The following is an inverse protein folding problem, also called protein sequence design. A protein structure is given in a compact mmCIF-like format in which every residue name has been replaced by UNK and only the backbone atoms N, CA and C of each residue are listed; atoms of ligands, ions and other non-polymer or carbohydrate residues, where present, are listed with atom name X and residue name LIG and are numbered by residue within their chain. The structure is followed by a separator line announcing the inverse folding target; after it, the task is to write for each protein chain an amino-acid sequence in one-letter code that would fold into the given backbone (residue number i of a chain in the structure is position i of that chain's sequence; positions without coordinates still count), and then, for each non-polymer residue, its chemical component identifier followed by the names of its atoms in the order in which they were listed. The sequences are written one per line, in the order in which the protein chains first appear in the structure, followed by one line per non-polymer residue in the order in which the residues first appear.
data_IF_531293115412
#
_entry.id   IF_531293115412
#
_cell.length_a   1.000
_cell.length_b   1.000
_cell.length_c   1.000
_cell.angle_alpha   90.00
_cell.angle_beta   90.00
_cell.angle_gamma   90.00
#
_symmetry.space_group_name_H-M   'P 1'
#
loop_
_entity.id
_entity.type
_entity.pdbx_description
1 polymer ?
#
# COMPACT_ATOMS: atom_id res chain seq x y z
N UNK A 1 -12.85 -14.37 -10.01
CA UNK A 1 -11.87 -15.35 -10.23
C UNK A 1 -10.92 -14.87 -9.21
N UNK A 2 -11.10 -16.26 -7.89
CA UNK A 2 -9.95 -15.96 -6.87
C UNK A 2 -8.82 -16.68 -7.55
N UNK A 3 -7.61 -15.48 -7.82
CA UNK A 3 -6.19 -16.47 -8.54
C UNK A 3 -5.71 -16.42 -7.09
N UNK A 4 -5.43 -17.99 -6.82
CA UNK A 4 -4.52 -18.18 -5.52
C UNK A 4 -3.52 -18.14 -6.11
N UNK A 5 -2.53 -16.87 -5.33
CA UNK A 5 -1.43 -16.58 -4.92
C UNK A 5 -0.51 -17.84 -4.15
N UNK A 6 0.47 -18.71 -5.02
CA UNK A 6 0.75 -19.45 -4.51
C UNK A 6 1.72 -19.22 -3.30
N UNK A 7 2.39 -20.27 -2.41
CA UNK A 7 3.29 -19.64 -0.87
C UNK A 7 4.56 -19.32 -1.61
N UNK A 8 5.24 -19.95 -3.06
CA UNK A 8 6.38 -19.36 -4.01
C UNK A 8 6.25 -17.91 -4.43
N UNK A 9 5.36 -17.59 -5.01
CA UNK A 9 5.04 -16.35 -5.29
C UNK A 9 5.16 -15.12 -3.83
N UNK A 10 3.97 -15.71 -2.81
CA UNK A 10 4.27 -14.97 -1.50
C UNK A 10 5.52 -14.54 -1.14
N UNK A 11 6.31 -15.86 -0.99
CA UNK A 11 7.97 -15.83 -0.33
C UNK A 11 9.08 -14.86 -1.41
N UNK A 12 8.91 -14.81 -2.55
CA UNK A 12 9.10 -14.04 -3.54
C UNK A 12 9.20 -12.59 -3.44
N UNK A 13 7.76 -12.14 -3.10
CA UNK A 13 7.06 -11.02 -3.51
C UNK A 13 8.07 -10.63 -1.64
N UNK A 14 7.79 -11.24 -0.84
CA UNK A 14 8.12 -10.59 0.31
C UNK A 14 9.54 -10.17 0.44
N UNK A 15 10.32 -11.42 0.00
CA UNK A 15 12.07 -11.27 0.24
C UNK A 15 12.49 -9.77 -0.61
N UNK A 16 11.38 -9.56 -1.81
CA UNK A 16 11.61 -8.48 -2.48
C UNK A 16 10.38 -7.18 -2.00
N UNK A 17 9.98 -7.13 -1.56
CA UNK A 17 9.49 -6.11 -0.15
C UNK A 17 10.14 -5.71 1.03
N UNK A 18 11.13 -6.81 1.08
CA UNK A 18 11.88 -6.63 2.18
C UNK A 18 12.99 -5.68 1.92
N UNK A 19 13.59 -5.63 0.69
CA UNK A 19 14.58 -4.97 -0.19
C UNK A 19 14.35 -3.51 -0.10
N UNK A 20 13.10 -3.46 -1.07
CA UNK A 20 12.34 -1.73 -0.74
C UNK A 20 12.25 -1.16 0.49
N UNK A 21 11.68 -1.99 1.31
CA UNK A 21 10.66 -1.20 2.25
C UNK A 21 11.72 -0.63 3.31
N UNK A 22 12.80 -1.54 3.59
CA UNK A 22 13.60 -0.97 5.29
C UNK A 22 14.45 0.39 4.08
N UNK A 23 15.27 0.48 2.89
CA UNK A 23 15.80 1.34 2.65
C UNK A 23 14.70 2.92 2.52
N UNK A 24 13.66 2.66 1.92
CA UNK A 24 12.14 3.42 1.75
C UNK A 24 11.70 4.05 3.24
N UNK A 25 11.43 2.84 4.26
CA UNK A 25 11.30 3.59 5.78
C UNK A 25 12.49 4.24 6.35
N UNK A 26 13.75 4.26 5.96
CA UNK A 26 14.72 4.46 6.24
C UNK A 26 15.08 5.88 5.93
N UNK A 27 14.82 6.49 4.72
CA UNK A 27 14.41 7.61 4.29
C UNK A 27 13.46 7.89 4.47
N UNK A 28 12.35 8.34 4.78
CA UNK A 28 11.23 8.46 5.21
C UNK A 28 10.54 8.20 6.17
N UNK A 29 11.24 7.58 7.01
CA UNK A 29 10.47 8.04 8.51
C UNK A 29 11.17 9.39 8.98
N UNK A 30 12.71 9.71 9.36
CA UNK A 30 13.03 11.01 9.98
C UNK A 30 12.15 12.14 9.13
N UNK A 31 11.51 12.14 8.19
CA UNK A 31 10.99 13.04 7.51
C UNK A 31 9.30 13.26 7.97
N UNK A 32 9.04 12.34 8.00
CA UNK A 32 7.36 12.04 7.98
C UNK A 32 7.05 11.53 9.62
N UNK A 33 7.66 10.96 10.52
CA UNK A 33 7.64 10.34 11.45
C UNK A 33 6.39 9.86 11.83
N UNK A 34 5.70 9.25 11.34
CA UNK A 34 4.35 8.44 11.80
C UNK A 34 4.85 7.70 12.78
N UNK A 35 3.46 8.06 13.86
CA UNK A 35 3.44 7.53 14.94
C UNK A 35 1.94 6.19 14.30
N UNK A 36 0.97 6.72 13.88
CA UNK A 36 0.48 5.61 13.11
C UNK A 36 0.36 5.50 11.90
N UNK A 37 0.51 4.15 11.32
CA UNK A 37 0.51 4.19 9.51
C UNK A 37 -0.25 2.72 9.75
N UNK A 38 -1.12 2.88 8.14
CA UNK A 38 -2.32 1.81 7.63
C UNK A 38 -1.67 1.90 5.78
N UNK A 39 -1.53 0.38 5.59
CA UNK A 39 -1.36 -0.01 4.65
C UNK A 39 -2.65 -0.56 3.86
N UNK A 40 -3.01 -0.61 2.57
CA UNK A 40 -3.90 -0.81 1.81
C UNK A 40 -3.35 -1.68 0.83
N UNK A 41 -3.66 -3.37 0.38
CA UNK A 41 -2.57 -4.10 -0.33
C UNK A 41 -1.74 -4.63 0.44
N UNK A 42 -1.39 -4.83 1.58
CA UNK A 42 -0.13 -4.96 2.29
C UNK A 42 0.47 -6.27 2.37
N UNK A 43 -0.33 -7.10 2.05
CA UNK A 43 0.14 -8.81 1.46
C UNK A 43 0.32 -9.22 2.56
N UNK A 44 1.41 -9.71 3.19
CA UNK A 44 1.57 -10.39 4.58
C UNK A 44 2.34 -9.22 5.74
N UNK A 45 1.81 -7.87 5.48
CA UNK A 45 1.92 -6.96 5.81
C UNK A 45 3.76 -6.53 6.34
N UNK A 46 4.92 -7.22 5.40
CA UNK A 46 6.26 -6.49 4.87
C UNK A 46 6.24 -5.25 5.53
N UNK A 47 5.60 -4.28 4.78
CA UNK A 47 6.05 -2.81 4.90
C UNK A 47 5.46 -2.51 6.36
N UNK A 48 4.63 -2.97 7.06
CA UNK A 48 4.29 -2.26 7.88
C UNK A 48 5.05 -2.98 9.59
N UNK A 49 5.73 -3.90 8.95
CA UNK A 49 6.72 -4.68 10.03
C UNK A 49 8.33 -3.74 10.50
N UNK A 50 8.14 -2.94 9.00
CA UNK A 50 9.81 -2.21 8.52
C UNK A 50 9.26 -0.49 9.30
N UNK A 51 7.92 -0.15 9.11
CA UNK A 51 7.50 0.63 9.58
C UNK A 51 7.24 0.70 11.22
N UNK A 52 7.07 -0.29 11.75
CA UNK A 52 7.55 -0.50 13.12
C UNK A 52 8.32 -0.44 13.31
N UNK A 53 9.78 -1.34 12.93
CA UNK A 53 11.00 -1.00 13.34
C UNK A 53 11.58 0.37 13.02
N UNK A 54 11.29 1.12 12.15
CA UNK A 54 11.60 2.50 12.01
C UNK A 54 11.38 3.58 13.14
N UNK A 55 9.99 2.75 14.11
CA UNK A 55 9.49 3.58 14.75
C UNK A 55 7.85 4.14 15.31
N UNK A 56 7.53 3.35 14.51
CA UNK A 56 6.04 3.75 14.61
C UNK A 56 5.32 2.67 15.38
N UNK A 57 4.10 3.76 16.14
CA UNK A 57 3.92 2.75 17.40
C UNK A 57 2.53 2.11 16.94
N UNK A 58 2.13 2.54 16.10
CA UNK A 58 1.15 1.15 15.86
C UNK A 58 0.55 1.46 14.32
N UNK A 59 0.37 0.20 13.66
CA UNK A 59 0.44 -0.46 12.27
C UNK A 59 -0.77 -1.26 12.01
N UNK A 60 -1.23 -0.98 10.35
CA UNK A 60 -2.52 -1.97 10.22
C UNK A 60 -2.78 -2.43 8.83
N UNK A 61 -2.05 -3.58 8.92
CA UNK A 61 -1.55 -3.77 7.76
C UNK A 61 -3.33 -4.49 6.86
N UNK A 62 -3.84 -3.96 5.47
CA UNK A 62 -5.45 -4.67 5.26
C UNK A 62 -5.23 -5.26 3.82
N UNK A 63 -5.78 -5.97 3.84
CA UNK A 63 -5.39 -6.86 2.14
C UNK A 63 -6.53 -8.11 2.31
N UNK A 64 -6.76 -8.65 1.16
CA UNK A 64 -8.16 -9.85 1.20
C UNK A 64 -8.01 -10.93 2.14
N UNK A 65 -8.84 -11.51 2.50
CA UNK A 65 -8.97 -12.67 3.41
C UNK A 65 -8.48 -13.98 2.87
N UNK A 66 -7.73 -13.98 1.44
CA UNK A 66 -6.81 -14.84 1.25
C UNK A 66 -5.03 -14.98 1.57
N UNK A 67 -5.11 -13.54 2.51
CA UNK A 67 -3.91 -13.65 2.98
C UNK A 67 -3.83 -14.58 4.08
N UNK A 68 -2.82 -15.23 4.29
CA UNK A 68 -2.42 -16.39 5.29
C UNK A 68 -1.95 -15.90 6.59
N UNK A 69 -3.02 -15.89 7.37
CA UNK A 69 -2.34 -15.11 8.54
C UNK A 69 -1.52 -15.90 9.31
N UNK A 70 -1.49 -17.14 9.21
CA UNK A 70 0.05 -17.92 9.80
C UNK A 70 1.01 -17.19 9.59
N UNK A 71 1.33 -16.38 8.74
CA UNK A 71 2.77 -16.11 7.56
C UNK A 71 2.36 -14.44 7.58
N UNK A 72 1.91 -13.40 8.66
CA UNK A 72 2.07 -12.48 8.93
C UNK A 72 3.57 -12.18 9.57
N UNK A 73 3.77 -10.67 8.44
CA UNK A 73 5.38 -10.15 9.54
C UNK A 73 4.90 -9.09 10.46
N UNK A 74 3.50 -8.68 10.88
CA UNK A 74 2.78 -7.84 12.47
C UNK A 74 1.94 -9.05 12.67
N UNK A 75 1.26 -8.28 14.38
CA UNK A 75 0.82 -9.03 15.06
C UNK A 75 -0.43 -9.66 14.53
N UNK A 76 -1.39 -10.65 14.02
CA UNK A 76 -3.07 -11.11 13.85
C UNK A 76 -3.74 -10.02 13.96
N UNK A 77 -3.68 -9.11 15.27
CA UNK A 77 -4.44 -7.82 15.55
C UNK A 77 -4.31 -6.80 15.11
N UNK A 78 -3.03 -6.59 14.39
CA UNK A 78 -2.33 -5.53 13.40
C UNK A 78 -3.03 -5.64 11.78
N UNK A 79 -3.91 -6.76 11.86
CA UNK A 79 -4.27 -7.23 10.34
C UNK A 79 -5.64 -6.95 10.06
N UNK A 80 -6.28 -6.68 9.06
CA UNK A 80 -7.29 -6.52 8.71
C UNK A 80 -7.60 -7.14 7.45
N UNK A 81 -8.80 -8.32 6.93
CA UNK A 81 -8.88 -8.53 5.61
C UNK A 81 -10.35 -7.59 5.36
N UNK A 82 -9.73 -7.37 3.83
CA UNK A 82 -10.96 -6.23 3.21
C UNK A 82 -10.49 -6.52 1.59
N UNK A 83 -12.00 -6.00 0.92
CA UNK A 83 -11.76 -6.19 -0.22
C UNK A 83 -11.68 -4.71 -0.48
N UNK A 84 -11.20 -4.82 -1.20
CA UNK A 84 -10.20 -3.11 -1.62
C UNK A 84 -10.60 -2.72 -2.70
N UNK A 85 -11.75 -3.59 -3.55
CA UNK A 85 -12.94 -3.16 -4.72
C UNK A 85 -13.59 -2.39 -4.09
N UNK A 86 -13.69 -2.10 -2.83
CA UNK A 86 -14.84 -1.32 -1.81
C UNK A 86 -14.24 -0.65 -0.98
N UNK A 87 -15.02 0.68 -0.48
CA UNK A 87 -14.39 2.05 0.61
C UNK A 87 -14.03 0.78 1.73
N UNK A 88 -12.82 0.86 1.98
CA UNK A 88 -12.27 0.60 3.42
C UNK A 88 -12.36 1.27 4.56
N UNK A 89 -13.06 0.52 5.89
CA UNK A 89 -13.72 1.74 6.75
C UNK A 89 -12.95 1.38 8.01
N UNK A 90 -11.76 1.71 8.24
CA UNK A 90 -11.12 1.88 9.81
C UNK A 90 -11.40 1.83 10.89
N UNK A 91 -12.44 3.01 10.87
CA UNK A 91 -13.47 3.57 12.31
C UNK A 91 -12.60 4.62 13.01
N UNK A 92 -10.92 4.60 12.62
CA UNK A 92 -9.96 5.73 12.82
C UNK A 92 -9.28 6.46 11.64
N UNK A 93 -8.44 7.39 12.03
CA UNK A 93 -7.26 8.07 11.21
C UNK A 93 -6.31 7.61 10.93
N UNK A 94 -5.10 7.58 10.19
CA UNK A 94 -3.79 7.46 10.68
C UNK A 94 -2.83 8.42 10.33
N UNK A 95 -1.56 8.49 10.59
CA UNK A 95 -0.67 9.81 10.24
C UNK A 95 -0.53 10.15 8.70
N UNK A 96 -0.33 8.37 8.09
CA UNK A 96 0.45 7.91 7.10
C UNK A 96 -0.77 6.89 6.69
N UNK A 97 -1.24 6.99 5.30
CA UNK A 97 -1.48 5.85 4.25
C UNK A 97 -0.41 5.23 3.83
N UNK A 98 -0.39 4.35 3.14
CA UNK A 98 0.41 3.82 1.98
C UNK A 98 -0.94 2.71 1.33
N UNK A 99 -0.52 2.51 -0.28
CA UNK A 99 -0.77 1.63 -1.11
C UNK A 99 0.08 1.14 -2.46
N UNK A 100 0.92 0.70 -2.43
CA UNK A 100 2.09 0.28 -3.18
C UNK A 100 2.39 -0.58 -4.09
N UNK A 101 2.10 -0.74 -5.33
CA UNK A 101 1.75 -1.33 -6.32
C UNK A 101 0.63 -2.16 -6.07
N UNK A 102 -0.33 -1.97 -5.81
CA UNK A 102 -1.76 -2.55 -5.94
C UNK A 102 -2.57 -2.12 -7.20
N UNK A 103 -3.32 -0.65 -7.37
CA UNK A 103 -4.14 -0.23 -7.96
C UNK A 103 -3.95 -0.55 -9.69
N UNK A 104 -3.04 -0.92 -9.99
CA UNK A 104 -2.81 -2.04 -10.99
C UNK A 104 -3.32 -3.50 -10.66
N UNK A 105 -3.68 -3.99 -9.77
CA UNK A 105 -4.26 -5.39 -9.77
C UNK A 105 -5.88 -5.44 -9.34
N UNK A 106 -6.47 -4.02 -9.42
CA UNK A 106 -7.59 -4.13 -8.91
C UNK A 106 -7.92 -3.58 -10.15
N UNK A 107 -9.57 -3.66 -10.45
CA UNK A 107 -9.98 -3.66 -11.99
C UNK A 107 -10.44 -1.92 -11.84
N UNK A 108 -10.75 -1.32 -13.00
CA UNK A 108 -10.16 0.23 -13.24
C UNK A 108 -12.00 0.87 -12.22
N UNK A 109 -12.52 0.39 -12.57
CA UNK A 109 -14.06 0.82 -11.79
C UNK A 109 -13.93 0.95 -9.68
N UNK A 110 -12.77 0.49 -9.31
CA UNK A 110 -12.34 0.43 -7.67
C UNK A 110 -11.43 1.34 -7.93
N UNK A 111 -10.73 1.97 -8.77
CA UNK A 111 -9.94 2.84 -8.34
C UNK A 111 -10.23 4.03 -7.67
N UNK A 112 -11.67 4.62 -7.55
CA UNK A 112 -12.16 5.72 -6.79
C UNK A 112 -12.26 5.32 -5.58
N UNK A 113 -12.50 3.63 -5.11
CA UNK A 113 -12.75 3.53 -3.82
C UNK A 113 -11.54 3.15 -3.14
N UNK A 114 -10.59 2.74 -3.75
CA UNK A 114 -9.38 2.74 -3.65
C UNK A 114 -8.76 3.74 -3.09
N UNK A 115 -8.27 5.32 -3.42
CA UNK A 115 -8.63 6.56 -2.98
C UNK A 115 -8.98 7.12 -2.60
N UNK A 116 -10.50 6.71 -1.88
CA UNK A 116 -11.63 7.10 -0.73
C UNK A 116 -10.97 6.64 0.30
N UNK A 117 -10.55 5.17 0.25
CA UNK A 117 -10.57 4.60 1.21
C UNK A 117 -8.84 5.41 2.06
N UNK A 118 -7.98 5.26 1.11
CA UNK A 118 -6.69 6.15 1.26
C UNK A 118 -6.87 7.60 2.23
N UNK A 119 -7.93 8.60 1.11
CA UNK A 119 -7.91 9.89 1.97
C UNK A 119 -8.30 10.21 2.68
N UNK A 120 -9.68 9.35 3.17
CA UNK A 120 -10.38 8.70 4.27
C UNK A 120 -9.41 8.28 5.84
N UNK A 121 -8.68 7.52 5.25
CA UNK A 121 -7.77 7.12 6.32
C UNK A 121 -6.55 8.18 6.73
N UNK A 122 -6.25 8.81 6.09
CA UNK A 122 -4.94 9.86 6.41
C UNK A 122 -4.83 11.39 5.69
N UNK A 123 -4.44 11.98 5.61
CA UNK A 123 -3.92 13.68 5.21
C UNK A 123 -2.94 13.28 4.49
N UNK A 124 -1.80 12.25 4.79
CA UNK A 124 -0.85 11.71 3.84
C UNK A 124 -0.95 10.48 3.19
N UNK A 125 -0.95 10.64 1.86
CA UNK A 125 -0.86 9.55 1.72
C UNK A 125 0.81 9.29 0.35
N UNK A 126 1.08 8.08 0.86
CA UNK A 126 2.11 7.14 -0.20
C UNK A 126 1.40 6.06 -1.27
N UNK A 127 1.44 6.37 -2.52
CA UNK A 127 1.01 6.08 -3.42
C UNK A 127 1.84 5.59 -4.81
N UNK A 128 1.79 4.50 -4.95
CA UNK A 128 2.21 4.05 -6.38
C UNK A 128 1.50 2.59 -7.08
N UNK A 129 1.48 2.72 -8.43
CA UNK A 129 0.91 1.60 -9.12
C UNK A 129 1.67 1.63 -11.06
N UNK A 130 1.59 0.46 -10.90
CA UNK A 130 1.93 0.22 -12.63
C UNK A 130 1.62 1.05 -13.24
N UNK A 131 2.38 1.91 -14.36
CA UNK A 131 2.00 2.45 -15.23
C UNK A 131 2.12 2.18 -16.28
N UNK A 132 1.28 2.75 -17.52
CA UNK A 132 0.51 2.11 -18.99
C UNK A 132 2.14 1.65 -19.74
N UNK A 133 1.39 0.42 -19.63
CA UNK A 133 2.76 -1.12 -20.20
C UNK A 133 4.15 -1.30 -19.84
N UNK A 134 4.09 -1.39 -18.44
CA UNK A 134 4.93 -1.56 -17.35
C UNK A 134 4.91 -3.16 -17.35
N UNK A 135 3.92 -3.44 -17.63
CA UNK A 135 3.62 -5.15 -17.49
C UNK A 135 4.01 -5.88 -16.53
N UNK A 136 3.84 -6.65 -16.24
CA UNK A 136 3.54 -7.26 -14.87
C UNK A 136 2.45 -8.58 -14.75
N UNK A 137 2.52 -9.14 -13.51
CA UNK A 137 1.89 -10.41 -13.61
C UNK A 137 0.81 -10.21 -12.81
N UNK A 138 -0.86 -10.50 -13.56
CA UNK A 138 -2.02 -9.85 -13.09
C UNK A 138 -2.50 -8.37 -13.04
N UNK A 139 -1.21 -8.05 -13.90
CA UNK A 139 -1.93 -6.53 -14.01
C UNK A 139 -2.98 -5.97 -15.06
N UNK A 140 -4.57 -5.64 -14.15
CA UNK A 140 -5.81 -5.44 -14.78
C UNK A 140 -5.83 -3.77 -15.64
N UNK A 141 -5.11 -3.18 -14.37
CA UNK A 141 -5.29 -1.62 -14.88
C UNK A 141 -4.12 -0.77 -14.67
N UNK A 142 -2.85 -1.06 -15.79
CA UNK A 142 -2.38 0.08 -15.50
C UNK A 142 -2.64 1.17 -16.61
N UNK A 143 -2.38 2.33 -15.72
CA UNK A 143 -2.96 3.94 -15.49
C UNK A 143 -1.88 4.68 -15.73
N UNK A 144 -2.15 5.71 -16.86
CA UNK A 144 -0.77 6.76 -16.50
C UNK A 144 -1.37 7.99 -14.91
N UNK A 145 0.12 8.62 -14.69
CA UNK A 145 0.00 9.05 -13.03
C UNK A 145 -0.74 10.03 -13.61
N UNK A 146 -1.34 10.75 -14.34
CA UNK A 146 -2.31 11.59 -14.48
C UNK A 146 -3.66 10.97 -14.48
N UNK A 147 -3.61 9.30 -14.74
CA UNK A 147 -5.38 8.92 -13.83
C UNK A 147 -5.31 9.46 -12.21
N UNK A 148 -3.90 8.40 -11.52
CA UNK A 148 -4.45 8.73 -10.25
C UNK A 148 -4.44 10.29 -9.53
N UNK A 149 -3.23 11.20 -10.04
CA UNK A 149 -3.59 12.21 -9.88
C UNK A 149 -4.85 13.10 -10.16
N UNK A 150 -5.42 12.60 -11.13
CA UNK A 150 -6.66 12.86 -11.08
C UNK A 150 -7.97 13.04 -10.07
N UNK A 151 -7.65 11.10 -9.64
CA UNK A 151 -8.42 11.07 -8.18
C UNK A 151 -8.21 11.75 -7.34
N UNK A 152 -7.02 11.77 -6.79
CA UNK A 152 -6.47 12.41 -5.55
C UNK A 152 -7.10 13.88 -5.62
N UNK A 153 -6.67 14.02 -6.82
CA UNK A 153 -6.86 16.14 -6.54
C UNK A 153 -8.49 16.26 -6.45
N UNK A 154 -9.81 15.22 -7.41
CA UNK A 154 -11.12 15.37 -6.68
C UNK A 154 -11.21 15.32 -5.48
N UNK A 155 -10.09 14.57 -5.07
CA UNK A 155 -10.36 14.45 -3.22
C UNK A 155 -9.94 15.56 -2.33
N UNK A 156 -9.22 16.97 -3.21
CA UNK A 156 -7.90 17.59 -2.51
C UNK A 156 -7.19 17.45 -1.96
N UNK A 157 -6.45 16.29 -2.77
CA UNK A 157 -4.40 15.94 -2.27
C UNK A 157 -3.97 16.77 -4.24
N UNK A 158 -2.58 16.89 -3.36
CA UNK A 158 -1.76 16.96 -4.27
C UNK A 158 -0.63 15.88 -4.13
N UNK A 159 0.02 15.70 -5.43
CA UNK A 159 1.13 14.75 -5.69
C UNK A 159 2.09 15.28 -5.17
N UNK A 160 3.09 15.37 -4.82
CA UNK A 160 4.78 15.34 -4.64
C UNK A 160 5.82 13.93 -5.37
N UNK A 161 6.04 14.76 -6.39
CA UNK A 161 7.52 13.08 -6.47
C UNK A 161 8.55 13.05 -5.90
N UNK A 162 8.59 12.74 -4.72
CA UNK A 162 9.71 13.69 -3.75
C UNK A 162 10.56 12.13 -3.66
N UNK A 163 10.24 10.95 -3.32
CA UNK A 163 10.70 9.91 -3.29
C UNK A 163 11.50 9.40 -4.10
N UNK A 164 11.13 9.13 -5.19
CA UNK A 164 11.55 8.53 -6.58
C UNK A 164 13.18 9.03 -6.67
N UNK A 165 13.42 10.33 -7.07
CA UNK A 165 14.35 11.07 -7.19
C UNK A 165 15.79 11.14 -5.75
N UNK A 166 15.25 10.80 -4.53
CA UNK A 166 15.94 10.10 -3.33
C UNK A 166 16.51 9.02 -3.37
N UNK A 167 15.70 7.64 -3.97
CA UNK A 167 16.05 6.52 -3.95
C UNK A 167 17.30 6.21 -5.37
N UNK A 168 17.31 7.00 -6.18
CA UNK A 168 18.02 6.62 -7.46
C UNK A 168 19.56 6.92 -7.06
N UNK A 169 20.27 7.19 -6.03
CA UNK A 169 21.69 7.63 -5.73
C UNK A 169 21.88 6.16 -4.24
#
# INVERSE_FOLDING_TARGET
MSHIYSDTFFDYINQSARASAKPFVSLLFPLLKPATVIDLGSGRGVWMDEWRKGGAEDVLAVDGDYVDRAQLAVAPEQFMAADLTKPVKTGRRFDLAQSLEVGEHLPTEASEALVDSLTRASDRVLFSAAVTGQGGEFHVNEQPLSFWQDIFAAKGYVAYDCVRPALKD
#
